data_IF_241236444596
#
_entry.id   IF_241236444596
#
_cell.length_a   1.000
_cell.length_b   1.000
_cell.length_c   1.000
_cell.angle_alpha   90.00
_cell.angle_beta   90.00
_cell.angle_gamma   90.00
#
_symmetry.space_group_name_H-M   'P 1'
#
loop_
_entity.id
_entity.type
_entity.pdbx_description
1 polymer ?
#
# COMPACT_ATOMS: atom_id res chain seq x y z
N UNK A 1 -32.32 -24.66 13.98
CA UNK A 1 -31.44 -25.82 13.72
C UNK A 1 -30.31 -24.75 13.02
N UNK A 2 -29.18 -24.19 13.76
CA UNK A 2 -28.49 -23.28 13.36
C UNK A 2 -27.98 -23.55 11.91
N UNK A 3 -27.62 -22.97 10.99
CA UNK A 3 -26.82 -22.86 9.82
C UNK A 3 -25.83 -21.99 10.09
N UNK A 4 -24.54 -22.63 10.46
CA UNK A 4 -23.25 -22.32 10.73
C UNK A 4 -22.75 -21.82 9.50
N UNK A 5 -22.81 -20.92 8.94
CA UNK A 5 -21.60 -19.96 8.21
C UNK A 5 -20.54 -20.66 8.63
N UNK A 6 -19.86 -21.24 7.38
CA UNK A 6 -18.74 -21.40 7.32
C UNK A 6 -17.85 -20.29 7.04
N UNK A 7 -17.14 -19.69 8.06
CA UNK A 7 -16.02 -18.43 8.16
C UNK A 7 -15.00 -19.00 7.51
N UNK A 8 -14.57 -18.45 5.94
CA UNK A 8 -13.13 -19.10 5.91
C UNK A 8 -12.27 -18.44 6.00
N UNK A 9 -11.57 -19.40 6.52
CA UNK A 9 -10.22 -19.10 7.67
C UNK A 9 -8.83 -18.91 7.11
N UNK A 10 -8.69 -17.25 7.16
CA UNK A 10 -7.83 -16.47 6.17
C UNK A 10 -6.74 -17.71 6.66
N UNK A 11 -5.79 -17.63 5.34
CA UNK A 11 -4.46 -17.87 5.26
C UNK A 11 -3.63 -17.84 6.32
N UNK A 12 -3.03 -18.53 7.16
CA UNK A 12 -2.23 -17.81 8.13
C UNK A 12 -0.26 -17.37 7.40
N UNK A 13 0.20 -16.30 8.16
CA UNK A 13 1.75 -16.25 7.41
C UNK A 13 2.59 -17.37 7.54
N UNK A 14 2.19 -18.40 8.20
CA UNK A 14 2.70 -19.87 7.85
C UNK A 14 2.37 -20.74 6.89
N UNK A 15 0.84 -20.58 6.34
CA UNK A 15 0.50 -21.43 4.93
C UNK A 15 1.07 -20.19 3.85
N UNK A 16 1.15 -18.97 3.93
CA UNK A 16 1.22 -18.06 3.20
C UNK A 16 2.91 -18.49 2.69
N UNK A 17 3.73 -18.34 3.54
CA UNK A 17 4.94 -18.85 3.54
C UNK A 17 5.29 -20.08 2.47
N UNK A 18 4.42 -21.24 3.04
CA UNK A 18 4.73 -22.42 2.99
C UNK A 18 4.05 -22.93 1.25
N UNK A 19 3.29 -22.21 1.04
CA UNK A 19 2.82 -22.50 -0.75
C UNK A 19 3.59 -21.08 -1.58
N UNK A 20 4.30 -20.40 -1.21
CA UNK A 20 4.54 -18.98 -2.06
C UNK A 20 5.96 -19.41 -2.40
N UNK A 21 6.56 -20.22 -1.12
CA UNK A 21 7.94 -21.03 -1.45
C UNK A 21 8.10 -22.42 -2.02
N UNK A 22 7.34 -22.73 -2.53
CA UNK A 22 7.02 -24.01 -3.30
C UNK A 22 6.96 -23.96 -4.43
N UNK A 23 6.74 -22.92 -4.96
CA UNK A 23 6.47 -22.20 -5.98
C UNK A 23 7.87 -22.15 -7.06
N UNK A 24 7.20 -22.06 -8.38
CA UNK A 24 8.31 -21.87 -9.23
C UNK A 24 8.16 -21.08 -10.68
N UNK A 25 8.40 -20.03 -10.53
CA UNK A 25 9.58 -19.49 -9.68
C UNK A 25 9.22 -19.04 -7.91
N UNK A 26 9.89 -18.91 -7.26
CA UNK A 26 9.44 -18.84 -5.73
C UNK A 26 9.39 -16.95 -5.14
N UNK A 27 8.01 -17.25 -4.50
CA UNK A 27 7.67 -15.79 -4.23
C UNK A 27 7.64 -15.74 -2.61
N UNK A 28 7.52 -14.48 -2.19
CA UNK A 28 6.52 -14.31 -1.29
C UNK A 28 6.07 -13.10 -1.41
N UNK A 29 5.00 -12.63 -0.71
CA UNK A 29 3.99 -11.41 -0.49
C UNK A 29 4.72 -10.53 0.11
N UNK A 30 4.47 -9.44 -0.51
CA UNK A 30 4.92 -8.03 0.36
C UNK A 30 4.09 -7.40 1.51
N UNK A 31 2.91 -7.94 1.18
CA UNK A 31 2.49 -7.70 2.42
C UNK A 31 2.91 -8.00 3.91
N UNK A 32 3.57 -9.11 3.54
CA UNK A 32 4.23 -9.79 5.16
C UNK A 32 5.36 -8.57 5.62
N UNK A 33 5.99 -7.87 4.91
CA UNK A 33 7.00 -6.94 5.16
C UNK A 33 6.61 -5.74 6.36
N UNK A 34 5.79 -5.91 6.24
CA UNK A 34 5.09 -4.61 7.63
C UNK A 34 4.82 -5.11 8.95
N UNK A 35 5.61 -6.05 9.47
CA UNK A 35 6.00 -6.07 10.80
C UNK A 35 6.38 -4.81 11.34
N UNK A 36 6.85 -5.01 12.89
CA UNK A 36 7.36 -3.82 13.54
C UNK A 36 8.64 -3.26 13.18
N UNK A 37 9.65 -4.31 13.13
CA UNK A 37 10.58 -3.47 12.31
C UNK A 37 10.72 -2.88 10.67
N UNK A 38 9.76 -3.94 9.85
CA UNK A 38 9.56 -3.33 8.44
C UNK A 38 8.91 -2.05 8.30
N UNK A 39 8.03 -1.69 9.19
CA UNK A 39 7.14 -0.44 9.11
C UNK A 39 8.46 0.38 9.57
N UNK A 40 8.71 0.31 10.27
CA UNK A 40 10.11 1.11 10.78
C UNK A 40 11.19 1.59 9.51
N UNK A 41 11.69 0.20 8.72
CA UNK A 41 12.41 0.39 7.70
C UNK A 41 11.99 1.47 6.29
N UNK A 42 10.62 0.74 6.11
CA UNK A 42 9.76 1.45 5.14
C UNK A 42 9.40 3.26 5.49
N UNK A 43 9.20 3.62 6.67
CA UNK A 43 9.13 5.15 7.44
C UNK A 43 10.87 5.80 6.68
N UNK A 44 12.04 5.21 7.22
CA UNK A 44 12.84 5.45 6.91
C UNK A 44 13.01 5.63 5.21
N UNK A 45 13.16 4.79 4.07
CA UNK A 45 12.89 4.61 2.95
C UNK A 45 11.80 5.87 2.38
N UNK A 46 10.70 6.13 2.90
CA UNK A 46 10.04 7.98 2.78
C UNK A 46 10.53 8.57 3.04
N UNK A 47 11.91 8.77 3.38
CA UNK A 47 12.69 9.96 3.69
C UNK A 47 14.04 9.76 3.02
N UNK A 48 14.31 8.57 2.32
CA UNK A 48 15.39 8.94 1.45
C UNK A 48 15.23 9.92 0.30
N UNK A 49 16.24 10.44 -0.02
CA UNK A 49 16.28 11.26 -1.20
C UNK A 49 16.16 10.69 -2.31
N UNK A 50 16.09 9.45 -3.00
CA UNK A 50 15.66 8.73 -3.76
C UNK A 50 14.71 8.10 -4.25
N UNK A 51 13.97 7.72 -3.28
CA UNK A 51 12.72 7.48 -2.67
C UNK A 51 11.97 8.72 -2.87
N UNK A 52 11.79 9.36 -3.79
CA UNK A 52 11.06 10.68 -3.72
C UNK A 52 9.25 10.30 -4.02
N UNK A 53 8.36 9.54 -4.33
CA UNK A 53 7.47 9.35 -3.85
C UNK A 53 6.79 9.93 -2.87
N UNK A 54 7.08 9.83 -1.42
CA UNK A 54 6.27 10.04 -0.55
C UNK A 54 6.55 11.83 -0.58
N UNK A 55 7.24 12.42 -0.78
CA UNK A 55 7.51 13.94 -0.66
C UNK A 55 6.83 14.70 -2.01
N UNK A 56 6.82 13.64 -3.22
CA UNK A 56 6.07 13.96 -4.39
C UNK A 56 4.71 14.06 -3.69
N UNK A 57 3.96 13.06 -3.29
CA UNK A 57 2.65 13.50 -2.94
C UNK A 57 2.35 13.96 -2.09
N UNK A 58 3.05 14.26 -0.91
CA UNK A 58 2.70 15.57 -0.35
C UNK A 58 2.72 16.77 -0.53
N UNK A 59 3.82 17.09 -1.64
CA UNK A 59 4.20 18.19 -2.59
C UNK A 59 2.24 18.70 -3.59
N UNK A 60 1.51 17.43 -3.80
CA UNK A 60 0.54 17.33 -4.13
C UNK A 60 -0.71 17.71 -3.31
N UNK A 61 -0.67 17.29 -2.24
CA UNK A 61 -1.53 17.19 -1.42
C UNK A 61 -2.09 18.71 -1.02
N UNK A 62 -1.05 19.22 -0.88
CA UNK A 62 -0.52 20.55 -0.34
C UNK A 62 -1.52 21.47 -1.36
N UNK A 63 -1.13 20.98 -3.00
CA UNK A 63 -1.55 21.88 -3.94
C UNK A 63 -2.82 21.58 -4.09
N UNK A 64 -3.19 20.37 -3.88
CA UNK A 64 -4.65 19.90 -4.06
C UNK A 64 -6.03 19.90 -3.00
N UNK A 65 -5.06 20.02 -1.79
CA UNK A 65 -6.43 19.79 -0.45
C UNK A 65 -7.26 20.60 -0.55
N UNK A 66 -7.37 21.50 -0.87
CA UNK A 66 -8.20 22.63 -0.82
C UNK A 66 -9.28 22.62 -1.90
N UNK A 67 -8.85 21.96 -3.23
CA UNK A 67 -9.84 21.97 -4.56
C UNK A 67 -10.71 20.30 -3.68
N UNK A 68 -9.83 19.45 -3.49
CA UNK A 68 -10.46 18.54 -2.57
C UNK A 68 -11.60 18.28 -1.64
N UNK A 69 -11.26 19.32 -0.70
CA UNK A 69 -12.09 19.83 0.61
C UNK A 69 -13.27 20.73 -0.05
N UNK A 70 -12.95 21.15 -1.28
CA UNK A 70 -14.00 22.45 -1.64
C UNK A 70 -15.35 21.04 -2.28
N UNK A 71 -15.00 20.07 -2.72
CA UNK A 71 -16.01 19.34 -3.14
C UNK A 71 -16.78 18.21 -2.23
N UNK A 72 -16.48 18.38 -1.42
CA UNK A 72 -17.21 17.64 -0.12
C UNK A 72 -18.59 18.13 0.45
N UNK A 73 -19.07 18.08 1.05
CA UNK A 73 -20.16 18.54 1.85
C UNK A 73 -19.41 19.25 3.18
N UNK A 74 -20.02 19.84 4.19
CA UNK A 74 -19.48 20.76 5.38
C UNK A 74 -18.97 19.31 6.75
N UNK A 75 -19.80 18.17 6.62
CA UNK A 75 -19.34 17.01 7.55
C UNK A 75 -19.64 16.16 6.33
N UNK A 76 -17.82 15.20 6.31
CA UNK A 76 -18.32 14.02 5.40
C UNK A 76 -17.27 13.11 6.20
N UNK A 77 -17.23 11.94 5.59
CA UNK A 77 -16.54 10.85 6.00
C UNK A 77 -14.95 10.64 5.09
N UNK A 78 -14.11 10.66 5.96
CA UNK A 78 -12.90 10.58 5.22
C UNK A 78 -12.02 9.05 6.30
N UNK A 79 -11.96 8.07 4.68
CA UNK A 79 -11.21 6.92 4.89
C UNK A 79 -10.04 6.92 4.47
N UNK A 80 -8.93 6.35 4.82
CA UNK A 80 -7.30 6.09 4.33
C UNK A 80 -7.55 4.35 4.30
N UNK A 81 -6.86 4.06 3.55
CA UNK A 81 -6.83 2.56 2.76
C UNK A 81 -5.27 2.58 3.05
N UNK A 82 -4.20 1.88 4.12
CA UNK A 82 -3.14 1.44 4.48
C UNK A 82 -2.24 3.12 5.12
N UNK A 83 -3.09 3.69 6.01
CA UNK A 83 -2.61 5.33 6.80
C UNK A 83 -0.98 4.82 7.05
N UNK A 84 -0.30 3.82 6.75
CA UNK A 84 0.88 4.17 7.62
C UNK A 84 1.51 5.19 8.39
N UNK A 85 2.34 6.08 8.38
CA UNK A 85 2.52 7.08 9.48
C UNK A 85 1.26 7.82 9.58
N UNK A 86 0.05 8.66 9.05
CA UNK A 86 -0.90 9.62 8.80
C UNK A 86 -0.48 10.95 8.52
N UNK A 87 1.12 10.99 8.14
CA UNK A 87 1.74 12.49 7.76
C UNK A 87 1.04 13.02 6.33
N UNK A 88 0.48 12.39 5.43
CA UNK A 88 -0.45 12.41 4.70
C UNK A 88 -1.61 13.14 4.73
N UNK A 89 -2.43 12.21 5.84
CA UNK A 89 -3.54 13.06 6.32
C UNK A 89 -3.61 13.63 7.10
N UNK A 90 -2.58 14.23 7.65
CA UNK A 90 -2.24 15.35 8.63
C UNK A 90 -2.76 16.41 7.46
N UNK A 91 -2.46 16.43 5.84
CA UNK A 91 -2.28 17.27 5.31
C UNK A 91 -3.46 17.73 4.72
N UNK A 92 -4.54 16.98 4.27
CA UNK A 92 -5.66 17.29 4.51
C UNK A 92 -6.71 17.56 5.61
N UNK A 93 -6.44 16.81 7.11
CA UNK A 93 -7.20 17.48 8.13
C UNK A 93 -6.92 18.93 8.33
N UNK A 94 -5.67 19.39 8.06
CA UNK A 94 -5.28 20.75 8.23
C UNK A 94 -5.97 21.35 7.16
N UNK A 95 -6.41 20.98 5.91
CA UNK A 95 -7.01 21.51 5.07
C UNK A 95 -8.70 21.71 5.15
N UNK A 96 -9.08 20.23 6.12
CA UNK A 96 -10.34 20.68 6.46
C UNK A 96 -10.48 21.18 7.81
N UNK A 97 -9.65 21.92 8.28
CA UNK A 97 -9.54 23.15 9.54
C UNK A 97 -9.68 24.71 8.80
N UNK A 98 -8.68 24.54 7.85
CA UNK A 98 -8.64 26.03 7.23
C UNK A 98 -10.16 26.37 6.57
N UNK A 99 -10.64 25.04 5.65
CA UNK A 99 -12.02 25.26 5.67
C UNK A 99 -13.20 25.28 6.21
N UNK A 100 -12.92 25.41 7.79
CA UNK A 100 -13.90 25.23 9.06
C UNK A 100 -14.69 24.23 9.02
N UNK A 101 -14.47 23.06 8.23
CA UNK A 101 -15.05 21.51 8.16
C UNK A 101 -14.57 20.41 9.15
N UNK A 102 -15.20 19.85 9.68
CA UNK A 102 -15.35 18.62 9.86
C UNK A 102 -15.51 17.09 9.54
N UNK A 103 -14.39 16.10 9.69
CA UNK A 103 -14.62 14.76 9.30
C UNK A 103 -14.68 13.94 10.32
N UNK A 104 -15.49 12.46 10.11
CA UNK A 104 -15.08 11.08 10.39
C UNK A 104 -14.21 10.63 9.38
N UNK A 105 -12.76 10.30 10.34
CA UNK A 105 -11.70 9.61 9.73
C UNK A 105 -11.73 8.59 9.96
N UNK A 106 -11.93 7.33 9.30
CA UNK A 106 -11.54 6.08 9.23
C UNK A 106 -10.11 5.17 8.39
N UNK A 107 -9.59 4.82 9.42
CA UNK A 107 -8.21 4.12 9.46
C UNK A 107 -8.59 2.87 9.19
N UNK A 108 -7.80 2.05 7.76
CA UNK A 108 -8.33 0.40 7.21
C UNK A 108 -6.74 0.28 7.18
N UNK A 109 -6.42 -0.80 7.77
CA UNK A 109 -4.91 -1.25 7.76
C UNK A 109 -5.27 -2.73 8.27
N UNK A 110 -4.63 -3.79 8.02
CA UNK A 110 -4.16 -4.70 8.81
C UNK A 110 -3.05 -4.77 9.81
N UNK A 111 -2.00 -3.39 9.65
CA UNK A 111 -1.29 -3.33 10.73
C UNK A 111 -1.47 -2.52 11.84
N UNK A 112 -1.93 -3.49 12.90
CA UNK A 112 -2.22 -2.70 14.39
C UNK A 112 -1.65 -1.19 14.83
N UNK A 113 0.22 -1.69 14.37
CA UNK A 113 0.77 -0.57 14.65
C UNK A 113 0.94 0.49 13.91
N UNK A 114 0.77 0.71 12.50
CA UNK A 114 0.21 1.75 11.78
C UNK A 114 -0.63 2.34 11.96
N UNK A 115 -2.02 1.75 12.70
CA UNK A 115 -3.57 2.66 12.87
C UNK A 115 -2.87 3.40 14.27
N UNK A 116 -2.21 2.78 15.00
CA UNK A 116 -1.54 3.13 16.20
C UNK A 116 -1.01 4.65 16.27
N UNK A 117 0.13 4.27 14.83
CA UNK A 117 0.71 5.58 14.77
C UNK A 117 -0.04 6.72 13.67
N UNK A 118 -0.91 6.35 12.92
CA UNK A 118 -1.57 7.26 12.52
C UNK A 118 -3.03 8.02 13.48
N UNK A 119 -3.22 7.33 14.09
CA UNK A 119 -4.65 8.11 15.64
C UNK A 119 -3.21 9.22 16.29
N UNK A 120 -2.18 8.53 16.56
CA UNK A 120 -1.12 10.05 17.12
C UNK A 120 -1.17 10.91 16.44
N UNK A 121 -0.46 10.67 15.25
CA UNK A 121 0.12 11.82 14.27
C UNK A 121 -2.01 12.62 13.89
N UNK A 122 -2.74 12.19 14.20
CA UNK A 122 -3.47 12.54 13.52
C UNK A 122 -4.74 13.38 15.30
N UNK A 123 -4.43 12.90 16.58
CA UNK A 123 -4.63 13.43 17.92
C UNK A 123 -4.86 14.70 17.93
N UNK A 124 -3.67 15.92 17.75
CA UNK A 124 -3.33 17.02 17.54
C UNK A 124 -4.73 18.23 16.60
N UNK A 125 -5.25 17.35 16.30
CA UNK A 125 -6.28 17.78 14.98
C UNK A 125 -7.88 17.91 15.76
N UNK A 126 -8.26 19.16 16.53
CA UNK A 126 -9.52 18.83 17.18
C UNK A 126 -10.86 18.61 15.61
N UNK A 127 -10.60 19.09 14.74
CA UNK A 127 -11.49 19.17 13.30
C UNK A 127 -12.01 17.59 13.01
N UNK A 128 -10.74 16.71 13.08
CA UNK A 128 -10.83 15.52 13.07
C UNK A 128 -11.33 14.16 14.55
N UNK A 129 -12.52 13.79 13.95
CA UNK A 129 -12.25 11.78 15.00
C UNK A 129 -12.25 11.09 14.30
N UNK A 130 -10.80 10.28 14.78
CA UNK A 130 -10.01 9.26 14.21
C UNK A 130 -11.09 7.79 14.36
N UNK A 131 -10.41 6.86 14.03
CA UNK A 131 -11.43 5.20 14.02
C UNK A 131 -10.57 4.60 13.34
N UNK A 132 -9.56 3.54 14.41
CA UNK A 132 -9.04 2.91 13.80
C UNK A 132 -9.76 1.48 13.22
N UNK A 133 -9.37 0.63 12.08
CA UNK A 133 -9.99 -0.88 11.96
C UNK A 133 -8.89 -1.92 11.08
N UNK A 134 -8.86 -2.35 12.38
CA UNK A 134 -7.69 -3.70 11.86
C UNK A 134 -8.10 -4.63 10.96
N UNK A 135 -8.17 -4.72 9.88
CA UNK A 135 -9.15 -5.35 8.51
C UNK A 135 -8.93 -5.15 7.53
N UNK A 136 -8.98 -6.44 6.84
CA UNK A 136 -8.75 -6.04 5.10
C UNK A 136 -9.59 -4.82 4.52
N UNK A 137 -8.88 -4.27 3.37
CA UNK A 137 -9.01 -3.20 2.77
C UNK A 137 -11.11 -3.10 2.45
N UNK A 138 -11.39 -4.30 1.96
CA UNK A 138 -12.17 -4.63 1.77
C UNK A 138 -13.34 -4.63 2.85
N UNK A 139 -12.91 -5.39 3.98
CA UNK A 139 -14.23 -5.55 4.87
C UNK A 139 -13.94 -4.02 5.71
N UNK A 140 -12.84 -3.49 5.66
CA UNK A 140 -13.22 -1.68 6.54
C UNK A 140 -13.86 -1.29 6.00
N UNK A 141 -13.93 -1.21 4.66
CA UNK A 141 -14.56 0.15 3.53
C UNK A 141 -15.91 -0.19 3.53
N UNK A 142 -16.30 -1.50 3.42
CA UNK A 142 -17.77 -2.18 3.35
C UNK A 142 -18.45 -1.63 4.89
N UNK A 143 -17.34 -1.55 6.45
CA UNK A 143 -17.66 -1.41 7.63
C UNK A 143 -18.43 0.02 7.41
N UNK A 144 -17.47 0.54 7.09
CA UNK A 144 -17.41 2.40 6.67
C UNK A 144 -18.40 2.98 5.60
N UNK A 145 -18.58 2.18 4.62
CA UNK A 145 -20.28 2.74 4.16
C UNK A 145 -21.03 1.78 4.47
N UNK A 146 -21.38 0.95 5.22
CA UNK A 146 -22.78 0.75 6.26
C UNK A 146 -22.97 1.17 7.08
N UNK A 147 -21.59 1.87 8.09
CA UNK A 147 -21.97 2.76 9.43
C UNK A 147 -22.42 4.52 9.30
N UNK A 148 -22.14 5.37 7.78
CA UNK A 148 -22.28 6.28 8.26
C UNK A 148 -23.51 6.53 7.04
N UNK A 149 -24.53 7.96 7.34
CA UNK A 149 -25.42 8.34 7.72
C UNK A 149 -25.93 8.41 6.02
N UNK A 150 -27.31 8.66 5.52
CA UNK A 150 -27.37 8.17 4.23
C UNK A 150 -27.22 9.11 2.98
N UNK A 151 -27.14 10.27 3.99
CA UNK A 151 -26.60 12.11 3.24
C UNK A 151 -25.17 12.50 3.60
N UNK A 152 -24.13 11.69 3.91
CA UNK A 152 -22.66 11.64 3.99
C UNK A 152 -22.44 10.82 2.80
N UNK A 153 -21.44 12.08 2.20
CA UNK A 153 -20.55 11.90 1.25
C UNK A 153 -18.63 11.28 1.63
N UNK A 154 -18.51 10.24 1.29
CA UNK A 154 -17.33 9.62 1.70
C UNK A 154 -16.29 9.87 0.70
N UNK A 155 -14.94 10.67 1.37
CA UNK A 155 -13.55 10.20 0.31
C UNK A 155 -12.69 9.25 1.01
N UNK A 156 -12.52 8.23 -0.07
CA UNK A 156 -11.69 7.41 -0.41
C UNK A 156 -10.30 7.59 -0.64
N UNK A 157 -9.15 7.90 0.61
CA UNK A 157 -7.73 8.10 0.02
C UNK A 157 -7.26 6.39 -0.24
N UNK A 158 -6.51 6.71 -1.36
CA UNK A 158 -5.50 5.52 -1.30
C UNK A 158 -4.61 6.16 -1.85
N UNK A 159 -3.31 6.21 -1.22
CA UNK A 159 -1.71 6.89 -1.36
C UNK A 159 -0.42 6.10 -1.41
N UNK A 160 0.12 6.38 -1.96
CA UNK A 160 1.66 6.23 -1.79
C UNK A 160 2.17 5.23 -3.14
N UNK A 161 0.86 5.14 -3.54
CA UNK A 161 0.97 4.57 -4.87
C UNK A 161 0.70 2.64 -4.77
N UNK A 162 0.32 2.18 -3.44
CA UNK A 162 0.29 1.09 -2.92
C UNK A 162 -0.57 -0.03 -3.76
N UNK A 163 -1.16 0.91 -4.37
CA UNK A 163 -2.28 0.29 -5.88
C UNK A 163 -1.36 -0.26 -6.91
N UNK A 164 -0.15 -0.08 -7.04
CA UNK A 164 1.35 -0.49 -7.86
C UNK A 164 1.57 -1.85 -7.34
N UNK A 165 1.27 -2.15 -5.82
CA UNK A 165 1.90 -3.71 -5.69
C UNK A 165 0.67 -4.76 -6.26
N UNK A 166 -0.41 -4.32 -6.78
CA UNK A 166 -1.22 -5.41 -6.99
C UNK A 166 -0.83 -5.64 -8.58
N UNK A 167 -0.30 -6.63 -8.97
CA UNK A 167 -1.07 -7.18 -10.51
C UNK A 167 -1.59 -6.41 -11.16
N UNK A 168 -1.83 -5.79 -12.74
CA UNK A 168 -2.62 -5.21 -13.16
C UNK A 168 -3.91 -5.68 -12.83
N UNK A 169 -4.42 -6.56 -13.04
CA UNK A 169 -5.73 -7.31 -12.65
C UNK A 169 -6.69 -7.18 -11.72
N UNK A 170 -5.25 -7.42 -10.55
CA UNK A 170 -5.65 -7.38 -9.07
C UNK A 170 -5.68 -5.65 -9.03
N UNK A 171 -5.30 -5.01 -9.16
CA UNK A 171 -5.20 -3.61 -9.15
C UNK A 171 -6.50 -2.90 -9.73
N UNK A 172 -6.93 -3.65 -10.95
CA UNK A 172 -8.38 -3.10 -11.23
C UNK A 172 -9.90 -3.82 -10.91
N UNK A 173 -9.87 -4.94 -10.43
CA UNK A 173 -10.84 -5.82 -9.19
C UNK A 173 -10.69 -5.08 -7.55
N UNK A 174 -9.68 -4.45 -7.65
CA UNK A 174 -9.73 -3.74 -6.23
C UNK A 174 -10.41 -2.52 -6.69
N UNK A 175 -10.11 -1.32 -7.71
CA UNK A 175 -11.17 -0.71 -7.45
C UNK A 175 -12.23 -0.83 -8.03
N UNK A 176 -12.83 -2.03 -8.59
CA UNK A 176 -14.30 -2.72 -9.21
C UNK A 176 -14.82 -2.81 -7.35
N UNK A 177 -14.04 -3.11 -6.55
CA UNK A 177 -14.43 -3.36 -5.58
C UNK A 177 -14.75 -2.58 -4.53
N UNK A 178 -13.84 -1.72 -4.62
CA UNK A 178 -14.02 -0.37 -3.61
C UNK A 178 -15.07 0.52 -4.48
N UNK A 179 -15.46 0.62 -5.84
CA UNK A 179 -16.54 1.21 -6.51
C UNK A 179 -18.03 -0.02 -5.45
N UNK A 180 -18.27 -1.30 -5.81
CA UNK A 180 -19.07 -1.45 -5.13
C UNK A 180 -19.47 -1.07 -4.01
N UNK A 181 -18.63 -0.99 -3.07
CA UNK A 181 -18.76 -0.49 -1.85
C UNK A 181 -19.32 0.72 -1.28
N UNK A 182 -18.23 1.97 -2.46
CA UNK A 182 -18.78 2.97 -2.50
C UNK A 182 -20.27 3.17 -2.76
N UNK A 183 -21.60 4.97 -2.23
CA UNK A 183 -22.38 5.02 -3.13
C UNK A 183 -21.96 5.90 -4.08
N UNK A 184 -22.78 6.42 -5.06
CA UNK A 184 -22.69 7.24 -5.87
C UNK A 184 -22.66 8.61 -5.46
N UNK A 185 -21.74 9.04 -6.11
CA UNK A 185 -20.76 10.61 -5.43
C UNK A 185 -20.20 10.55 -4.24
N UNK A 186 -19.55 9.70 -3.73
CA UNK A 186 -18.41 8.96 -3.00
C UNK A 186 -16.97 9.28 -4.03
N UNK A 187 -16.03 10.12 -3.26
CA UNK A 187 -14.93 9.91 -3.86
C UNK A 187 -13.59 9.65 -3.82
N UNK A 188 -12.77 9.23 -4.27
CA UNK A 188 -11.83 8.71 -4.25
C UNK A 188 -10.48 9.25 -4.75
N UNK A 189 -9.55 9.42 -3.61
CA UNK A 189 -8.45 10.09 -4.10
C UNK A 189 -7.23 9.14 -4.55
N UNK A 190 -6.75 8.84 -5.55
CA UNK A 190 -6.08 7.79 -5.74
C UNK A 190 -4.19 8.35 -6.18
N UNK A 191 -3.40 7.75 -5.53
CA UNK A 191 -1.79 8.22 -5.60
C UNK A 191 -1.25 7.12 -6.61
N UNK A 192 -0.59 7.52 -7.57
CA UNK A 192 0.07 6.57 -8.75
C UNK A 192 1.50 7.04 -8.87
N UNK A 193 2.59 6.51 -8.79
CA UNK A 193 3.68 6.81 -8.90
C UNK A 193 3.81 6.45 -10.27
N UNK A 194 4.55 7.47 -11.55
CA UNK A 194 4.25 7.50 -12.76
C UNK A 194 5.91 7.00 -13.19
N UNK A 195 5.56 6.17 -14.76
CA UNK A 195 6.63 5.43 -15.53
C UNK A 195 7.60 6.56 -15.89
N UNK A 196 8.93 6.54 -15.20
CA UNK A 196 10.10 7.72 -15.49
C UNK A 196 11.69 7.26 -15.55
N UNK A 197 12.03 7.81 -16.09
CA UNK A 197 13.45 7.03 -16.42
C UNK A 197 14.29 5.89 -15.38
N UNK A 198 14.44 4.52 -16.03
CA UNK A 198 15.12 3.66 -15.36
C UNK A 198 16.28 3.83 -14.01
N UNK A 199 16.84 4.48 -14.14
CA UNK A 199 17.91 4.77 -13.38
C UNK A 199 17.46 6.08 -12.21
N UNK A 200 16.47 6.24 -11.90
CA UNK A 200 15.54 7.15 -11.09
C UNK A 200 14.60 6.34 -10.38
N UNK A 201 14.11 5.03 -11.32
CA UNK A 201 13.06 4.00 -10.99
C UNK A 201 14.02 3.06 -10.29
N UNK A 202 15.14 2.70 -10.51
CA UNK A 202 16.25 1.92 -9.57
C UNK A 202 16.97 2.53 -8.53
N UNK A 203 17.57 3.40 -8.13
CA UNK A 203 17.67 4.41 -7.11
C UNK A 203 16.87 4.22 -6.17
N UNK A 204 15.52 4.50 -6.10
CA UNK A 204 13.91 4.70 -5.42
C UNK A 204 14.49 3.09 -4.49
N UNK A 205 14.79 2.01 -5.35
CA UNK A 205 14.42 0.61 -4.91
C UNK A 205 15.72 0.02 -4.36
N UNK A 206 17.29 0.78 -4.69
CA UNK A 206 18.40 0.17 -4.72
C UNK A 206 19.05 1.30 -3.98
N UNK A 207 18.83 2.08 -3.51
CA UNK A 207 19.65 3.05 -2.50
C UNK A 207 20.81 2.44 -1.79
N UNK A 208 21.54 3.79 -2.07
CA UNK A 208 23.25 3.70 -1.81
C UNK A 208 23.51 3.30 -0.03
N UNK A 209 22.82 3.54 0.57
CA UNK A 209 22.88 3.12 2.09
C UNK A 209 21.73 1.63 2.74
N UNK A 210 21.48 1.52 1.89
CA UNK A 210 21.30 -0.22 1.50
C UNK A 210 20.27 -0.10 2.52
N UNK A 211 19.26 0.71 3.00
CA UNK A 211 18.00 0.48 3.49
C UNK A 211 17.01 -0.27 2.74
N UNK A 212 16.49 -0.01 1.72
CA UNK A 212 15.41 -1.21 1.29
C UNK A 212 15.85 -2.07 1.15
N UNK A 213 17.45 -2.46 0.65
CA UNK A 213 17.83 -3.98 0.83
C UNK A 213 17.67 -4.33 2.29
N UNK A 214 18.02 -3.74 3.56
CA UNK A 214 17.57 -4.17 4.72
C UNK A 214 16.14 -4.38 4.90
N UNK A 215 15.13 -3.20 4.33
CA UNK A 215 13.46 -3.48 4.43
C UNK A 215 13.29 -5.10 3.46
N UNK A 216 14.12 -5.49 2.93
CA UNK A 216 13.80 -6.42 1.60
C UNK A 216 13.87 -8.04 2.47
N UNK A 217 15.46 -7.84 3.29
CA UNK A 217 15.70 -9.03 3.61
C UNK A 217 14.86 -8.72 5.09
N UNK A 218 14.53 -7.98 5.31
CA UNK A 218 13.72 -8.41 6.80
C UNK A 218 12.23 -9.16 6.75
N UNK A 219 12.26 -9.72 5.72
CA UNK A 219 11.08 -10.58 5.27
C UNK A 219 11.71 -12.18 5.92
N UNK A 220 13.12 -12.31 5.56
CA UNK A 220 13.98 -13.33 6.05
C UNK A 220 13.92 -13.47 7.48
N UNK A 221 13.82 -12.37 8.04
CA UNK A 221 14.46 -12.19 9.40
C UNK A 221 12.81 -12.29 10.34
N UNK A 222 11.57 -12.13 9.37
CA UNK A 222 10.53 -12.43 10.21
C UNK A 222 10.11 -13.73 10.11
N UNK A 223 10.35 -14.61 8.74
CA UNK A 223 10.15 -15.88 8.61
C UNK A 223 10.96 -16.65 10.01
N UNK A 224 12.68 -16.34 10.16
CA UNK A 224 13.59 -17.12 11.24
C UNK A 224 12.88 -17.09 12.51
N UNK A 225 12.30 -15.63 12.63
CA UNK A 225 11.82 -15.33 14.15
C UNK A 225 10.39 -16.23 14.53
N UNK A 226 9.55 -15.91 13.31
CA UNK A 226 7.97 -16.19 13.88
C UNK A 226 7.73 -17.75 13.32
N UNK A 227 8.73 -18.06 12.35
CA UNK A 227 8.41 -19.59 11.62
C UNK A 227 9.40 -20.57 11.94
N UNK A 228 10.63 -19.97 12.70
CA UNK A 228 11.40 -20.81 12.94
C UNK A 228 12.49 -21.18 11.82
N UNK A 229 12.65 -20.57 10.78
CA UNK A 229 13.59 -20.33 9.47
C UNK A 229 15.01 -20.16 10.20
N UNK A 230 15.70 -20.63 9.06
CA UNK A 230 16.94 -20.65 9.17
C UNK A 230 17.85 -19.42 7.96
N UNK A 231 17.06 -18.46 7.47
CA UNK A 231 18.25 -18.10 6.35
C UNK A 231 19.13 -17.25 7.08
N UNK A 232 20.32 -17.35 6.48
CA UNK A 232 21.53 -16.66 6.58
C UNK A 232 21.37 -15.31 5.55
N UNK A 233 20.95 -14.05 6.03
CA UNK A 233 21.04 -13.02 5.51
C UNK A 233 22.13 -13.09 4.51
N UNK A 234 23.26 -13.23 5.25
CA UNK A 234 24.16 -12.79 4.69
C UNK A 234 24.39 -13.43 2.92
N UNK A 235 24.15 -14.79 2.75
CA UNK A 235 23.67 -15.79 1.77
C UNK A 235 22.88 -14.63 0.68
N UNK A 236 21.79 -13.89 0.98
CA UNK A 236 20.57 -12.81 0.10
C UNK A 236 21.44 -11.98 -0.60
N UNK A 237 21.63 -11.84 -1.64
CA UNK A 237 21.52 -10.15 -2.39
C UNK A 237 20.31 -9.77 -2.87
N UNK A 238 20.39 -8.25 -2.23
CA UNK A 238 18.58 -7.57 -2.55
C UNK A 238 18.72 -7.22 -4.36
N UNK A 239 17.74 -7.62 -5.27
CA UNK A 239 18.03 -7.39 -6.02
C UNK A 239 17.10 -6.53 -6.67
N UNK A 240 17.26 -5.39 -7.50
CA UNK A 240 16.15 -4.46 -8.22
C UNK A 240 16.12 -4.47 -9.52
N UNK A 241 15.23 -4.67 -10.41
CA UNK A 241 14.25 -5.07 -11.66
C UNK A 241 13.37 -4.61 -12.08
N UNK A 242 14.13 -3.37 -13.07
CA UNK A 242 12.67 -2.88 -14.06
C UNK A 242 12.75 -3.57 -15.38
N UNK A 243 11.38 -4.10 -15.39
CA UNK A 243 10.43 -4.35 -16.46
C UNK A 243 10.04 -3.96 -17.26
N UNK A 244 10.44 -3.05 -18.30
CA UNK A 244 9.80 -2.25 -19.17
C UNK A 244 8.72 -2.86 -19.69
N UNK A 245 8.72 -4.13 -19.82
CA UNK A 245 7.20 -4.58 -20.65
C UNK A 245 5.95 -4.98 -19.82
N UNK A 246 6.15 -5.29 -18.30
CA UNK A 246 5.65 -4.95 -17.23
C UNK A 246 5.40 -3.32 -16.74
N UNK A 247 6.02 -2.65 -17.01
CA UNK A 247 6.24 -1.13 -16.31
C UNK A 247 6.44 -1.53 -15.09
N UNK A 248 7.10 -1.71 -14.33
CA UNK A 248 6.80 -2.59 -13.15
C UNK A 248 8.88 -2.53 -12.84
N UNK A 249 9.08 -2.01 -11.14
CA UNK A 249 10.23 -2.53 -10.45
C UNK A 249 9.57 -4.11 -9.93
N UNK A 250 10.38 -4.65 -9.98
CA UNK A 250 10.51 -5.75 -9.23
C UNK A 250 12.14 -5.92 -8.41
N UNK A 251 11.33 -6.56 -7.01
CA UNK A 251 12.51 -7.02 -5.96
C UNK A 251 12.26 -8.47 -5.48
N UNK A 252 13.67 -8.59 -5.76
CA UNK A 252 14.21 -10.04 -5.44
C UNK A 252 15.10 -10.13 -4.02
N UNK A 253 15.00 -11.40 -3.28
CA UNK A 253 16.32 -11.82 -2.80
C UNK A 253 17.43 -12.87 -3.40
N UNK A 254 18.19 -12.51 -4.31
CA UNK A 254 19.17 -13.84 -5.27
C UNK A 254 19.94 -14.51 -3.95
N UNK A 255 19.90 -15.87 -4.31
CA UNK A 255 20.71 -16.86 -3.26
C UNK A 255 22.12 -16.29 -3.93
N UNK A 256 23.43 -16.52 -3.02
CA UNK A 256 24.46 -16.36 -3.58
C UNK A 256 24.99 -17.34 -3.37
N UNK A 257 24.59 -18.84 -3.20
CA UNK A 257 25.52 -19.76 -2.72
C UNK A 257 24.07 -21.14 -3.01
N UNK A 258 24.27 -22.22 -3.82
CA UNK A 258 22.80 -23.49 -3.44
C UNK A 258 23.15 -23.48 -1.45
N UNK A 259 21.73 -23.72 -1.24
CA UNK A 259 21.80 -23.75 0.23
C UNK A 259 20.45 -24.34 0.33
N UNK A 260 20.01 -24.79 0.89
CA UNK A 260 19.16 -25.53 1.93
C UNK A 260 18.56 -24.93 3.58
N UNK A 261 17.14 -23.94 3.29
CA UNK A 261 16.77 -23.50 4.20
C UNK A 261 15.83 -24.53 5.07
N UNK A 262 15.69 -24.66 6.12
CA UNK A 262 15.15 -25.85 7.10
C UNK A 262 14.10 -24.56 8.06
N UNK A 263 12.61 -24.49 7.84
CA UNK A 263 11.39 -23.86 8.25
C UNK A 263 10.43 -24.28 9.13
N UNK A 264 10.97 -24.24 10.16
CA UNK A 264 9.75 -25.31 11.01
C UNK A 264 9.26 -25.51 11.59
N UNK A 265 7.84 -24.01 11.69
CA UNK A 265 6.59 -24.04 11.82
C UNK A 265 5.74 -24.74 10.85
N UNK A 266 6.48 -25.01 9.31
CA UNK A 266 5.81 -25.33 8.27
C UNK A 266 6.57 -26.94 7.90
N UNK A 267 7.35 -27.27 8.77
CA UNK A 267 8.33 -28.37 8.44
C UNK A 267 8.62 -29.02 7.14
N UNK A 268 9.47 -27.50 6.42
CA UNK A 268 9.57 -27.54 4.45
C UNK A 268 10.85 -26.98 4.76
N UNK A 269 11.80 -27.94 4.11
CA UNK A 269 12.78 -27.42 3.47
C UNK A 269 12.45 -26.62 1.63
N UNK A 270 13.19 -25.49 1.85
CA UNK A 270 13.58 -24.70 0.69
C UNK A 270 14.86 -24.43 0.55
N UNK A 271 15.01 -25.06 -1.19
CA UNK A 271 15.81 -25.77 -1.84
C UNK A 271 16.15 -24.47 -2.75
N UNK A 272 17.65 -23.82 -2.71
CA UNK A 272 17.94 -22.60 -3.78
C UNK A 272 19.00 -23.09 -3.90
N UNK A 273 19.39 -22.74 -5.54
CA UNK A 273 20.73 -23.29 -6.27
C UNK A 273 20.89 -21.53 -6.32
N UNK A 274 22.91 -22.03 -6.48
CA UNK A 274 23.02 -20.80 -6.42
C UNK A 274 22.91 -19.44 -7.83
N UNK A 275 22.30 -18.03 -7.25
CA UNK A 275 21.55 -17.52 -8.23
C UNK A 275 20.23 -17.25 -8.31
N UNK A 276 19.59 -18.03 -7.51
CA UNK A 276 18.29 -18.71 -7.18
C UNK A 276 17.69 -17.45 -7.39
N UNK A 277 16.27 -16.63 -7.39
CA UNK A 277 15.47 -15.73 -6.89
C UNK A 277 14.64 -16.00 -6.09
N UNK A 278 14.04 -15.39 -5.63
CA UNK A 278 13.02 -15.32 -4.71
C UNK A 278 12.64 -14.04 -4.81
N UNK A 279 11.07 -14.24 -5.25
CA UNK A 279 10.32 -12.57 -5.92
C UNK A 279 9.52 -12.17 -4.19
N UNK A 280 10.21 -10.97 -3.93
CA UNK A 280 9.22 -10.56 -2.59
C UNK A 280 8.51 -9.28 -3.17
N UNK A 281 8.43 -8.16 -3.79
CA UNK A 281 7.88 -7.45 -4.49
C UNK A 281 7.88 -7.10 -6.05
N UNK A 282 6.31 -6.77 -6.18
CA UNK A 282 5.83 -6.02 -7.61
C UNK A 282 5.66 -4.52 -7.27
N UNK A 283 6.20 -3.70 -7.74
CA UNK A 283 5.83 -2.16 -8.09
C UNK A 283 5.92 -1.88 -9.20
N UNK A 284 4.41 -1.77 -9.56
CA UNK A 284 4.10 -1.29 -10.83
C UNK A 284 4.04 0.51 -11.04
N UNK A 285 4.36 1.03 -12.23
CA UNK A 285 4.28 2.24 -12.81
C UNK A 285 3.41 2.64 -13.77
N UNK A 286 2.78 3.76 -13.27
CA UNK A 286 1.26 3.87 -14.03
C UNK A 286 1.88 5.15 -15.15
N UNK A 287 0.85 5.09 -16.29
CA UNK A 287 0.68 6.13 -17.17
C UNK A 287 0.22 7.09 -16.94
N UNK A 288 0.26 8.46 -16.78
CA UNK A 288 -1.03 9.57 -16.12
C UNK A 288 -2.15 9.49 -17.40
N UNK A 289 -2.27 9.34 -18.70
CA UNK A 289 -3.18 9.17 -19.78
C UNK A 289 -3.90 8.08 -19.17
N UNK A 290 -3.51 7.02 -18.75
CA UNK A 290 -4.18 5.96 -18.75
C UNK A 290 -4.89 5.70 -17.49
N UNK A 291 -5.10 6.35 -16.37
CA UNK A 291 -5.08 6.23 -14.83
C UNK A 291 -7.08 6.43 -15.17
N UNK A 292 -7.13 7.54 -15.87
CA UNK A 292 -8.76 7.93 -16.05
C UNK A 292 -9.36 6.66 -16.29
N UNK A 293 -9.01 5.76 -17.48
CA UNK A 293 -9.23 4.66 -18.30
C UNK A 293 -9.59 3.58 -17.36
N UNK A 294 -8.69 3.19 -16.31
CA UNK A 294 -8.59 2.61 -15.31
C UNK A 294 -9.58 2.32 -14.37
N UNK A 295 -10.15 3.91 -14.06
CA UNK A 295 -10.42 3.87 -13.28
C UNK A 295 -12.29 4.18 -13.53
N UNK A 296 -12.02 4.44 -15.20
CA UNK A 296 -14.12 4.31 -16.05
C UNK A 296 -13.79 2.94 -15.69
N UNK A 297 -13.01 1.92 -16.31
CA UNK A 297 -13.27 0.95 -16.37
C UNK A 297 -13.41 -0.48 -15.18
N UNK A 298 -13.82 0.58 -14.11
CA UNK A 298 -13.86 0.14 -12.50
C UNK A 298 -15.30 0.88 -11.99
N UNK A 299 -15.94 1.33 -12.89
CA UNK A 299 -17.13 2.53 -12.48
C UNK A 299 -17.16 3.81 -11.91
N UNK A 300 -15.70 4.53 -12.21
CA UNK A 300 -15.59 6.20 -11.69
C UNK A 300 -15.64 7.08 -13.04
N UNK A 301 -15.65 8.29 -12.62
CA UNK A 301 -15.31 9.22 -13.44
C UNK A 301 -13.86 10.15 -13.06
N UNK A 302 -13.13 10.00 -13.84
CA UNK A 302 -12.33 11.02 -13.48
C UNK A 302 -12.70 12.57 -13.06
N UNK A 303 -12.73 13.23 -11.89
CA UNK A 303 -12.76 14.31 -11.97
C UNK A 303 -11.91 15.39 -11.93
N UNK A 304 -10.14 14.63 -11.55
CA UNK A 304 -9.35 16.12 -11.78
C UNK A 304 -8.20 14.91 -11.57
N UNK A 305 -6.82 15.78 -11.89
CA UNK A 305 -5.84 14.99 -12.07
C UNK A 305 -4.30 15.66 -11.64
N UNK A 306 -3.59 15.84 -10.53
CA UNK A 306 -2.91 16.65 -10.50
C UNK A 306 -1.38 16.01 -10.47
N UNK A 307 -0.06 16.49 -11.33
CA UNK A 307 0.95 15.84 -11.19
C UNK A 307 2.33 16.21 -10.83
N UNK A 308 3.07 15.82 -10.11
CA UNK A 308 4.16 16.41 -9.73
C UNK A 308 5.03 16.40 -10.88
N UNK A 309 5.86 16.69 -11.85
CA UNK A 309 5.99 16.83 -13.20
C UNK A 309 8.02 16.59 -12.57
N UNK A 310 8.36 17.08 -11.94
CA UNK A 310 9.78 16.38 -11.62
C UNK A 310 9.92 15.31 -10.91
N UNK A 311 9.51 14.71 -9.96
CA UNK A 311 9.00 12.73 -9.52
C UNK A 311 8.16 11.89 -10.54
N UNK A 312 7.41 13.12 -11.10
CA UNK A 312 6.36 12.00 -11.71
C UNK A 312 5.51 11.32 -10.70
N UNK A 313 4.68 11.52 -10.25
CA UNK A 313 4.04 11.56 -9.42
C UNK A 313 2.11 12.07 -9.84
N UNK A 314 1.31 10.94 -9.57
CA UNK A 314 -0.15 11.61 -9.76
C UNK A 314 -1.06 11.58 -8.75
N UNK A 315 -1.62 12.35 -8.24
CA UNK A 315 -3.42 12.29 -7.52
C UNK A 315 -4.20 12.37 -8.60
N UNK A 316 -4.91 11.35 -8.54
CA UNK A 316 -6.22 11.40 -9.38
C UNK A 316 -7.67 11.03 -8.55
N UNK A 317 -8.45 12.23 -8.49
CA UNK A 317 -9.71 12.42 -8.14
C UNK A 317 -10.57 11.55 -8.77
N UNK A 318 -10.96 10.49 -8.03
CA UNK A 318 -12.33 9.89 -8.79
C UNK A 318 -14.12 9.86 -8.19
N UNK A 319 -14.67 10.16 -8.82
CA UNK A 319 -16.26 10.07 -8.54
C UNK A 319 -16.97 9.02 -8.74
N UNK A 320 -17.24 8.41 -7.66
CA UNK A 320 -18.44 6.84 -8.18
C UNK A 320 -19.49 7.07 -8.37
N UNK A 321 -19.68 6.28 -9.87
CA UNK A 321 -20.77 6.61 -10.87
C UNK A 321 -21.84 5.13 -10.61
#
# INVERSE_FOLDING_TARGET
MSSTTGATVQPTFADDVGRDLAREPKELQSKYFYDVLGSQLFEAICRLPWYRITQAELSLLRQCSDDVIAALPPTATVTELGPGSGEKLVVLAEALQRASRSARVHLIDVSAAALELSERSLSPLDQVSVFGHESTYEVGLARVSAGRASDEVMLTLFLGSSIGNFERIAACDFLRMARRVMRPGDLMLLGTDLVKPEPVLRDAYDDPLGVTAAFNKNLLVRINRELGGRFDLAQFEHLVVWNPVEERIELYLRSRCAQTVRIGAIDREVVLAEGETICTEHSHKYRAERIGAMGEAAGFIERQQWIEADAQFALTLFEAR
#
